data_IF_529381277867
#
_entry.id   IF_529381277867
#
_cell.length_a   1.000
_cell.length_b   1.000
_cell.length_c   1.000
_cell.angle_alpha   90.00
_cell.angle_beta   90.00
_cell.angle_gamma   90.00
#
_symmetry.space_group_name_H-M   'P 1'
#
loop_
_entity.id
_entity.type
_entity.pdbx_description
1 polymer ?
#
# COMPACT_ATOMS: atom_id res chain seq x y z
N UNK A 1 3.17 -3.28 -15.09
CA UNK A 1 2.12 -2.84 -15.46
C UNK A 1 1.92 -0.52 -15.33
N UNK A 2 0.81 -0.38 -14.67
CA UNK A 2 0.94 0.99 -14.63
C UNK A 2 1.84 1.75 -13.66
N UNK A 3 2.13 1.46 -12.25
CA UNK A 3 3.19 1.39 -12.12
C UNK A 3 4.42 1.88 -12.43
N UNK A 4 4.71 0.64 -13.31
CA UNK A 4 6.12 0.76 -14.25
C UNK A 4 5.83 2.04 -15.28
N UNK A 5 4.67 2.57 -15.36
CA UNK A 5 4.58 4.32 -15.95
C UNK A 5 5.12 5.32 -15.28
N UNK A 6 4.86 5.37 -13.77
CA UNK A 6 4.75 6.21 -13.01
C UNK A 6 6.98 6.27 -12.51
N UNK A 7 7.38 4.93 -12.34
CA UNK A 7 8.26 4.87 -12.63
C UNK A 7 9.31 5.08 -13.40
N UNK A 8 8.47 5.19 -14.93
CA UNK A 8 9.23 5.49 -16.03
C UNK A 8 9.08 7.26 -16.40
N UNK A 9 8.36 8.15 -16.18
CA UNK A 9 8.11 8.85 -16.00
C UNK A 9 8.95 9.97 -14.99
N UNK A 10 9.61 9.17 -13.89
CA UNK A 10 10.24 10.23 -12.69
C UNK A 10 11.46 9.98 -13.54
N UNK A 11 11.58 8.47 -14.50
CA UNK A 11 13.12 8.76 -14.88
C UNK A 11 13.59 9.40 -16.41
N UNK A 12 12.12 9.71 -17.06
CA UNK A 12 11.62 10.89 -18.36
C UNK A 12 12.12 12.47 -17.70
N UNK A 13 11.83 13.18 -16.25
CA UNK A 13 12.16 13.88 -15.48
C UNK A 13 13.44 14.62 -15.72
N UNK A 14 14.58 13.35 -16.05
CA UNK A 14 16.19 14.17 -16.11
C UNK A 14 16.32 14.09 -14.42
N UNK A 15 15.85 13.07 -13.55
CA UNK A 15 16.71 12.36 -12.57
C UNK A 15 17.65 11.85 -13.09
N UNK A 16 19.18 12.16 -12.77
CA UNK A 16 20.08 10.72 -12.78
C UNK A 16 20.22 9.62 -11.53
N UNK A 17 18.86 8.47 -11.40
CA UNK A 17 18.50 7.11 -10.80
C UNK A 17 20.37 7.10 -11.22
N UNK A 18 20.43 6.15 -9.84
CA UNK A 18 21.48 5.32 -9.77
C UNK A 18 21.45 4.16 -10.46
N UNK A 19 22.72 3.64 -11.22
CA UNK A 19 22.41 2.68 -11.97
C UNK A 19 21.99 1.28 -11.22
N UNK A 20 22.13 1.61 -10.45
CA UNK A 20 21.51 0.12 -9.30
C UNK A 20 19.90 -0.13 -9.27
N UNK A 21 19.37 1.13 -9.31
CA UNK A 21 17.72 0.88 -9.41
C UNK A 21 17.49 0.31 -10.82
N UNK A 22 18.54 0.20 -11.81
CA UNK A 22 17.92 -0.33 -12.72
C UNK A 22 17.74 -2.41 -12.88
N UNK A 23 17.26 -2.60 -12.73
CA UNK A 23 16.59 -4.37 -12.88
C UNK A 23 17.57 -4.81 -13.24
N UNK A 24 18.37 -4.79 -14.34
CA UNK A 24 19.70 -5.12 -14.75
C UNK A 24 20.83 -5.25 -14.20
N UNK A 25 21.37 -3.96 -13.66
CA UNK A 25 22.46 -3.84 -13.08
C UNK A 25 22.18 -3.57 -11.54
N UNK A 26 21.67 -3.55 -10.84
CA UNK A 26 21.09 -3.42 -9.39
C UNK A 26 22.30 -4.21 -8.82
N UNK A 27 23.02 -3.71 -7.98
CA UNK A 27 24.00 -3.74 -6.85
C UNK A 27 22.84 -3.38 -5.19
N UNK A 28 21.98 -3.68 -5.60
CA UNK A 28 21.42 -3.61 -4.51
C UNK A 28 19.34 -3.46 -4.24
N UNK A 29 18.62 -3.52 -3.72
CA UNK A 29 17.16 -3.67 -3.42
C UNK A 29 16.59 -2.12 -3.62
N UNK A 30 15.60 -2.33 -4.41
CA UNK A 30 14.31 -1.64 -4.18
C UNK A 30 12.95 -2.07 -3.82
N UNK A 31 12.65 -1.42 -2.80
CA UNK A 31 11.29 -2.11 -2.20
C UNK A 31 10.41 -1.36 -2.09
N UNK A 32 9.39 -1.94 -3.37
CA UNK A 32 8.20 -0.78 -3.22
C UNK A 32 7.19 -0.89 -2.40
N UNK A 33 6.34 -0.16 -1.71
CA UNK A 33 5.43 -0.03 -0.71
C UNK A 33 4.21 0.20 -1.23
N UNK A 34 3.35 0.43 -0.56
CA UNK A 34 2.09 1.02 -1.28
C UNK A 34 0.80 0.95 -0.34
N UNK A 35 0.59 2.23 -0.16
CA UNK A 35 -0.43 2.64 1.09
C UNK A 35 -0.33 1.41 2.55
N UNK A 36 0.76 2.39 2.94
CA UNK A 36 1.11 1.83 4.20
C UNK A 36 0.12 2.18 5.44
N UNK A 37 0.04 0.90 6.11
CA UNK A 37 -1.05 0.45 7.17
C UNK A 37 -0.33 -0.06 8.33
N UNK A 38 -1.11 0.34 9.39
CA UNK A 38 -0.73 -0.41 10.93
C UNK A 38 -1.91 -0.84 11.68
N UNK A 39 -1.53 -1.18 13.14
CA UNK A 39 -2.62 -1.39 14.15
C UNK A 39 -2.81 0.09 15.03
N UNK A 40 -1.54 0.90 14.81
CA UNK A 40 -2.14 2.29 15.46
C UNK A 40 -2.22 3.25 15.02
N UNK A 41 -3.14 4.04 15.46
CA UNK A 41 -3.59 5.17 15.38
C UNK A 41 -2.87 6.14 15.05
N UNK A 42 -2.81 6.81 13.68
CA UNK A 42 -1.85 7.99 13.76
C UNK A 42 -2.40 8.65 12.32
N UNK A 43 -1.90 9.93 11.95
CA UNK A 43 -2.22 10.80 10.81
C UNK A 43 -1.58 10.09 9.83
N UNK A 44 -0.34 9.99 9.68
CA UNK A 44 -0.11 8.85 8.86
C UNK A 44 -0.73 7.28 7.99
N UNK A 45 -1.15 6.80 9.43
CA UNK A 45 -1.60 5.41 8.84
C UNK A 45 -2.82 5.74 8.01
N UNK A 46 -2.84 4.62 7.17
CA UNK A 46 -4.25 4.90 6.00
C UNK A 46 -5.53 4.17 6.61
N UNK A 47 -5.21 3.66 7.63
CA UNK A 47 -6.61 3.25 8.84
C UNK A 47 -7.48 4.17 9.53
N UNK A 48 -6.37 4.85 9.89
CA UNK A 48 -6.60 6.38 10.51
C UNK A 48 -7.14 7.41 9.59
N UNK A 49 -6.75 7.14 8.89
CA UNK A 49 -6.91 8.57 7.52
C UNK A 49 -8.67 7.83 6.60
N UNK A 50 -9.03 6.76 6.53
CA UNK A 50 -10.23 6.38 6.13
C UNK A 50 -11.73 6.42 7.42
N UNK A 51 -11.20 6.74 8.71
CA UNK A 51 -11.67 6.78 9.61
C UNK A 51 -12.07 8.21 9.62
N UNK A 52 -10.95 9.31 9.48
CA UNK A 52 -11.03 10.67 9.74
C UNK A 52 -11.63 11.31 8.49
N UNK A 53 -11.36 10.97 7.34
CA UNK A 53 -12.37 11.69 6.23
C UNK A 53 -13.71 11.32 6.06
N UNK A 54 -14.37 13.05 5.53
CA UNK A 54 -15.71 13.49 5.80
C UNK A 54 -16.51 12.48 4.31
N UNK A 55 -15.44 12.24 3.41
CA UNK A 55 -15.48 11.71 1.71
C UNK A 55 -14.60 10.50 1.56
N UNK A 56 -15.19 9.29 0.79
CA UNK A 56 -13.71 8.27 1.05
C UNK A 56 -14.14 7.90 -0.77
N UNK A 57 -13.03 7.89 -1.56
CA UNK A 57 -13.27 7.68 -2.90
C UNK A 57 -13.27 5.99 -3.29
N UNK A 58 -14.21 5.65 -3.71
CA UNK A 58 -13.96 4.30 -3.80
C UNK A 58 -12.63 3.57 -4.79
N UNK A 59 -12.13 2.85 -4.57
CA UNK A 59 -10.76 2.36 -5.41
C UNK A 59 -10.68 1.30 -4.98
N UNK A 60 -9.73 -0.06 -6.03
CA UNK A 60 -8.89 -0.88 -5.61
C UNK A 60 -7.47 -0.82 -5.45
N UNK A 61 -6.90 -0.59 -4.34
CA UNK A 61 -5.60 -1.17 -4.07
C UNK A 61 -5.12 -2.64 -3.38
N UNK A 62 -3.54 -2.01 -4.08
CA UNK A 62 -2.54 -3.18 -3.11
C UNK A 62 -2.51 -2.22 -1.63
N UNK A 63 -2.27 -3.09 -0.77
CA UNK A 63 -1.62 -2.33 0.66
C UNK A 63 -0.29 -3.13 1.34
N UNK A 64 0.33 -2.17 2.28
CA UNK A 64 1.57 -2.74 2.63
C UNK A 64 1.64 -2.68 4.75
N UNK A 65 1.29 -3.42 5.13
CA UNK A 65 1.21 -3.81 6.33
C UNK A 65 2.76 -3.26 6.62
N UNK A 66 3.33 -2.29 7.38
CA UNK A 66 4.36 -2.06 7.92
C UNK A 66 4.90 -3.01 8.43
N UNK A 67 4.59 -3.83 9.51
CA UNK A 67 5.59 -4.75 10.28
C UNK A 67 5.85 -5.89 9.49
N UNK A 68 4.54 -6.42 8.36
CA UNK A 68 4.98 -7.27 7.11
C UNK A 68 6.11 -6.72 6.12
N UNK A 69 6.36 -5.37 5.69
CA UNK A 69 6.71 -4.60 4.84
C UNK A 69 8.02 -5.18 5.35
N UNK A 70 8.05 -4.43 6.62
CA UNK A 70 9.56 -4.35 7.43
C UNK A 70 10.33 -5.81 7.55
N UNK A 71 9.28 -6.97 7.79
CA UNK A 71 9.67 -8.43 8.13
C UNK A 71 10.24 -8.67 6.33
N UNK A 72 9.65 -8.38 5.49
CA UNK A 72 10.18 -8.75 3.57
C UNK A 72 11.37 -8.37 3.48
N UNK A 73 11.82 -7.04 3.79
CA UNK A 73 12.64 -6.04 3.36
C UNK A 73 14.07 -6.66 4.15
N UNK A 74 13.71 -7.41 5.43
CA UNK A 74 14.53 -7.91 5.78
C UNK A 74 15.28 -9.41 5.73
N UNK A 75 14.12 -9.97 5.61
CA UNK A 75 13.91 -11.32 4.91
C UNK A 75 14.90 -11.65 3.94
N UNK A 76 14.88 -10.58 2.86
CA UNK A 76 15.48 -10.01 1.05
C UNK A 76 17.10 -10.12 1.45
N UNK A 77 17.20 -9.28 2.62
CA UNK A 77 18.59 -9.52 3.30
C UNK A 77 19.57 -10.73 3.84
N UNK A 78 18.68 -11.09 4.97
CA UNK A 78 18.84 -12.36 5.06
C UNK A 78 18.98 -13.53 4.54
N UNK A 79 18.02 -13.85 3.41
CA UNK A 79 18.49 -14.94 2.40
C UNK A 79 18.90 -14.61 1.53
N UNK A 80 19.70 -12.97 1.18
CA UNK A 80 20.83 -12.93 -0.16
C UNK A 80 20.31 -13.31 -1.20
N UNK A 81 18.45 -13.04 -1.81
CA UNK A 81 18.17 -13.02 -2.47
C UNK A 81 18.65 -12.03 -3.87
N UNK A 82 18.25 -12.14 -5.54
CA UNK A 82 18.86 -11.36 -5.86
C UNK A 82 18.75 -10.07 -5.98
N UNK A 83 19.83 -9.22 -6.07
CA UNK A 83 19.35 -8.09 -6.09
C UNK A 83 18.25 -7.09 -7.11
N UNK A 84 17.44 -6.32 -7.21
CA UNK A 84 16.85 -5.77 -7.75
C UNK A 84 15.56 -5.16 -7.21
N UNK A 85 14.70 -5.18 -7.79
CA UNK A 85 13.20 -4.57 -8.04
C UNK A 85 12.08 -5.17 -7.48
N UNK A 86 11.84 -4.88 -5.93
CA UNK A 86 10.71 -5.92 -5.62
C UNK A 86 9.23 -5.09 -5.23
N UNK A 87 8.41 -5.73 -5.85
CA UNK A 87 7.03 -5.30 -4.98
C UNK A 87 6.89 -5.99 -3.57
N UNK A 88 6.74 -5.10 -2.39
CA UNK A 88 6.64 -5.55 -1.09
C UNK A 88 5.39 -5.01 -0.85
N UNK A 89 4.22 -5.81 -1.08
CA UNK A 89 2.89 -5.24 -0.66
C UNK A 89 2.22 -6.86 -0.06
N UNK A 90 1.17 -6.54 0.65
CA UNK A 90 0.67 -8.05 1.30
C UNK A 90 -0.34 -8.49 0.18
N UNK A 91 0.01 -9.88 -0.38
CA UNK A 91 -0.78 -10.18 -1.76
C UNK A 91 -2.21 -10.20 -1.43
N UNK A 92 -3.07 -9.93 -2.37
CA UNK A 92 -4.58 -9.67 -2.79
C UNK A 92 -5.09 -7.96 -3.07
N UNK A 93 -5.62 -7.49 -2.87
CA UNK A 93 -6.29 -6.39 -2.84
C UNK A 93 -7.59 -5.99 -2.51
N UNK A 94 -7.69 -4.92 -2.09
CA UNK A 94 -9.22 -4.34 -1.07
C UNK A 94 -9.47 -3.31 -1.80
N UNK A 95 -10.91 -3.11 -2.08
CA UNK A 95 -11.96 -1.50 -2.50
C UNK A 95 -11.86 -0.89 -0.74
N UNK A 96 -11.98 0.22 -0.90
CA UNK A 96 -12.29 0.97 0.24
C UNK A 96 -13.09 0.60 1.28
N UNK A 97 -14.52 0.36 0.59
CA UNK A 97 -15.51 -0.13 0.99
C UNK A 97 -15.34 -1.41 1.50
N UNK A 98 -14.38 -2.34 1.27
CA UNK A 98 -14.17 -3.88 2.06
C UNK A 98 -13.42 -3.50 3.63
N UNK A 99 -12.57 -2.39 3.09
CA UNK A 99 -11.85 -1.32 4.14
C UNK A 99 -12.93 -0.81 5.37
N UNK A 100 -13.54 -0.25 5.13
CA UNK A 100 -14.81 0.31 6.01
C UNK A 100 -15.29 -1.11 6.78
N UNK A 101 -15.93 -1.41 5.69
CA UNK A 101 -16.48 -2.77 6.46
C UNK A 101 -16.15 -3.68 7.36
N UNK A 102 -14.18 -4.04 7.16
CA UNK A 102 -13.42 -4.43 8.16
C UNK A 102 -13.89 -3.39 9.45
N UNK A 103 -13.49 -2.24 9.23
CA UNK A 103 -13.67 -1.08 10.73
C UNK A 103 -14.47 -1.52 11.81
N UNK A 104 -15.80 -1.53 10.50
CA UNK A 104 -17.12 -1.59 11.35
C UNK A 104 -17.35 -2.84 12.09
N UNK A 105 -16.69 -3.68 11.60
CA UNK A 105 -17.09 -5.26 12.01
C UNK A 105 -15.95 -5.61 13.13
N UNK A 106 -14.82 -5.17 13.11
CA UNK A 106 -13.91 -5.02 14.14
C UNK A 106 -14.50 -3.65 15.06
N UNK A 107 -15.53 -3.13 15.02
CA UNK A 107 -16.19 -1.83 16.16
C UNK A 107 -15.05 -1.00 16.65
N UNK A 108 -13.86 -0.77 15.64
CA UNK A 108 -12.44 0.34 15.97
C UNK A 108 -13.51 2.10 15.32
N UNK A 109 -14.28 1.79 14.92
CA UNK A 109 -15.32 3.30 14.12
C UNK A 109 -16.47 2.93 13.60
N UNK A 110 -17.44 3.00 13.79
CA UNK A 110 -19.43 3.08 13.85
C UNK A 110 -19.58 4.21 12.94
N UNK A 111 -18.74 4.87 12.58
CA UNK A 111 -19.42 6.23 11.57
C UNK A 111 -20.23 6.03 10.61
N UNK A 112 -21.33 6.45 9.93
CA UNK A 112 -21.71 6.98 8.71
C UNK A 112 -20.78 7.37 7.74
N UNK A 113 -20.48 6.14 7.22
CA UNK A 113 -19.28 6.18 5.86
C UNK A 113 -19.78 6.78 4.75
N UNK A 114 -19.20 8.29 3.79
CA UNK A 114 -20.01 8.07 2.92
C UNK A 114 -18.76 8.42 1.90
N UNK A 115 -19.08 8.71 0.09
CA UNK A 115 -18.46 7.84 -0.55
C UNK A 115 -18.97 9.11 -1.65
N UNK A 116 -17.64 9.65 -2.68
CA UNK A 116 -17.83 10.42 -3.60
C UNK A 116 -18.84 9.75 -4.54
N UNK A 117 -19.53 10.03 -5.40
CA UNK A 117 -20.41 9.92 -6.56
C UNK A 117 -19.55 9.31 -7.43
N UNK A 118 -18.64 9.76 -7.86
CA UNK A 118 -17.62 9.43 -8.79
C UNK A 118 -16.13 9.48 -8.62
N UNK A 119 -15.45 10.12 -9.40
CA UNK A 119 -13.61 9.97 -9.94
C UNK A 119 -13.75 12.15 -9.98
N UNK A 120 -14.71 12.71 -10.88
CA UNK A 120 -15.00 13.94 -11.26
C UNK A 120 -15.06 14.92 -10.08
N UNK A 121 -16.03 13.89 -8.96
CA UNK A 121 -16.43 15.11 -8.03
C UNK A 121 -15.16 15.16 -6.95
N UNK A 122 -14.55 13.91 -6.97
CA UNK A 122 -13.29 13.84 -5.72
C UNK A 122 -12.31 14.98 -6.48
N UNK A 123 -12.22 14.74 -7.63
CA UNK A 123 -10.97 15.46 -8.53
C UNK A 123 -11.74 17.08 -8.11
N UNK A 124 -12.82 17.71 -8.38
CA UNK A 124 -13.23 19.20 -7.91
C UNK A 124 -13.16 19.45 -6.45
N UNK A 125 -13.39 18.25 -5.70
CA UNK A 125 -13.60 18.60 -4.19
C UNK A 125 -12.69 18.52 -3.33
N UNK A 126 -11.61 17.57 -3.54
CA UNK A 126 -10.70 16.91 -2.62
C UNK A 126 -9.01 16.67 -3.17
N UNK A 127 -8.64 16.95 -4.65
CA UNK A 127 -7.34 16.46 -5.18
C UNK A 127 -7.21 17.63 -6.38
N UNK A 128 -5.91 17.60 -6.40
CA UNK A 128 -5.47 18.42 -7.65
C UNK A 128 -4.92 17.11 -8.80
N UNK A 129 -4.48 16.61 -8.26
CA UNK A 129 -4.38 15.44 -9.67
C UNK A 129 -5.44 13.47 -8.87
N UNK A 130 -5.36 13.62 -10.40
CA UNK A 130 -5.96 12.05 -10.07
C UNK A 130 -5.22 10.95 -9.43
N UNK A 131 -5.79 10.54 -8.68
CA UNK A 131 -4.77 9.28 -7.95
C UNK A 131 -5.65 7.84 -8.48
N UNK A 132 -4.33 7.10 -8.76
CA UNK A 132 -4.25 5.59 -9.63
C UNK A 132 -4.85 4.43 -8.63
N UNK A 133 -5.78 4.07 -8.90
CA UNK A 133 -5.56 2.33 -8.38
C UNK A 133 -4.94 2.23 -9.12
N UNK A 134 -4.25 0.84 -8.19
CA UNK A 134 -3.07 0.19 -8.52
C UNK A 134 -2.60 -1.06 -7.61
N UNK A 135 -2.51 -2.80 -8.39
CA UNK A 135 -2.74 -3.46 -7.72
C UNK A 135 -1.32 -3.77 -8.05
N UNK A 136 -0.31 -3.88 -7.18
CA UNK A 136 1.15 -4.42 -7.17
C UNK A 136 0.80 -6.07 -7.63
N UNK A 137 2.15 -6.36 -8.49
CA UNK A 137 2.55 -7.98 -8.78
C UNK A 137 3.26 -8.22 -7.73
N UNK A 138 3.15 -9.31 -6.75
CA UNK A 138 3.99 -9.53 -5.51
C UNK A 138 4.85 -10.91 -6.22
N UNK A 139 4.56 -11.60 -7.37
CA UNK A 139 5.40 -13.19 -7.38
C UNK A 139 6.35 -13.29 -7.90
N UNK A 140 6.69 -12.15 -8.16
CA UNK A 140 8.89 -11.83 -8.00
C UNK A 140 9.09 -11.99 -6.32
N UNK A 141 8.66 -11.85 -5.38
CA UNK A 141 9.25 -11.94 -3.97
C UNK A 141 8.95 -13.13 -3.53
N UNK A 142 7.57 -13.53 -4.29
CA UNK A 142 7.18 -15.01 -3.70
C UNK A 142 7.97 -15.90 -4.42
N UNK A 143 8.24 -15.69 -5.26
CA UNK A 143 9.42 -16.75 -6.28
C UNK A 143 10.95 -16.35 -5.44
N UNK A 144 11.12 -15.57 -4.71
CA UNK A 144 12.47 -15.93 -4.20
C UNK A 144 12.15 -16.38 -2.58
N UNK A 145 11.08 -16.68 -2.29
CA UNK A 145 10.68 -17.62 -1.20
C UNK A 145 10.26 -16.61 0.25
N UNK A 146 10.07 -15.72 -0.11
CA UNK A 146 9.65 -14.64 0.83
C UNK A 146 7.99 -14.30 0.90
N UNK A 147 7.14 -14.56 1.34
CA UNK A 147 5.56 -14.59 1.55
C UNK A 147 5.29 -13.79 2.82
N UNK A 148 4.47 -12.72 2.29
CA UNK A 148 3.61 -11.68 3.28
C UNK A 148 1.97 -12.50 3.26
N UNK A 149 1.72 -11.90 4.63
CA UNK A 149 0.30 -12.51 4.74
C UNK A 149 -0.56 -12.03 3.84
N UNK A 150 -1.55 -12.25 3.42
CA UNK A 150 -2.84 -11.82 2.73
C UNK A 150 -3.17 -10.39 2.82
N UNK A 151 -3.72 -9.58 2.18
CA UNK A 151 -4.16 -8.84 2.82
C UNK A 151 -5.17 -8.13 3.80
N UNK A 152 -6.22 -9.10 3.27
CA UNK A 152 -7.36 -9.14 4.25
C UNK A 152 -6.96 -9.64 6.04
N UNK A 153 -6.16 -10.77 5.93
CA UNK A 153 -5.44 -10.92 7.10
C UNK A 153 -4.79 -9.97 7.69
N UNK A 154 -4.01 -9.63 7.18
CA UNK A 154 -3.29 -8.31 7.21
C UNK A 154 -4.20 -7.03 8.50
N UNK A 155 -5.14 -7.06 7.58
CA UNK A 155 -6.34 -6.15 8.08
C UNK A 155 -6.64 -6.59 9.22
N UNK A 156 -7.39 -7.82 9.12
CA UNK A 156 -7.60 -8.14 10.02
C UNK A 156 -6.98 -7.92 11.14
N UNK A 157 -6.35 -8.43 10.92
CA UNK A 157 -4.76 -8.25 12.50
C UNK A 157 -5.00 -7.36 12.90
N UNK A 158 -4.34 -6.35 12.12
CA UNK A 158 -4.49 -4.82 12.06
C UNK A 158 -5.57 -4.28 13.08
N UNK A 159 -6.46 -4.26 12.64
CA UNK A 159 -8.30 -3.55 13.16
C UNK A 159 -8.34 -4.17 14.79
N UNK A 160 -8.07 -5.73 14.79
CA UNK A 160 -8.13 -6.44 16.05
C UNK A 160 -6.84 -6.15 17.19
N UNK A 161 -6.09 -5.61 16.69
CA UNK A 161 -5.06 -5.06 17.76
C UNK A 161 -4.90 -3.34 17.76
N UNK A 162 -6.21 -2.67 17.27
CA UNK A 162 -6.05 -1.35 17.12
C UNK A 162 -5.98 -0.80 18.54
N UNK A 163 -5.08 0.13 17.91
CA UNK A 163 -4.72 0.74 19.55
C UNK A 163 -4.80 2.66 19.26
N UNK A 164 -5.29 2.97 20.11
CA UNK A 164 -5.83 4.68 19.55
C UNK A 164 -4.86 5.69 20.19
N UNK A 165 -4.96 6.72 19.23
CA UNK A 165 -4.04 7.38 20.21
C UNK A 165 -4.37 8.28 20.82
N UNK A 166 -4.12 8.62 22.14
CA UNK A 166 -4.03 9.28 23.51
C UNK A 166 -4.28 10.48 23.31
#
# INVERSE_FOLDING_TARGET
GEEVLGYREIKKGGTDWPSWQHEDSAEGYVWRLRIPFDQNDSPRNYLSKVQRYENLLQARNSLSQIEDFIAACWACFEKQVPFGIYNVTNPGSVTTSEVVDLIIKHGVNNKDYKFFDNEEEFMAKAAKTPRSNCVLDTSKLEGVGIKMRPVHDALDWSLQNWVREN
#
